data_IF_974520269941
#
_entry.id   IF_974520269941
#
_cell.length_a   1.000
_cell.length_b   1.000
_cell.length_c   1.000
_cell.angle_alpha   90.00
_cell.angle_beta   90.00
_cell.angle_gamma   90.00
#
_symmetry.space_group_name_H-M   'P 1'
#
loop_
_entity.id
_entity.type
_entity.pdbx_description
1 polymer ?
#
# COMPACT_ATOMS: atom_id res chain seq x y z
N UNK A 1 42.82 14.99 -3.60
CA UNK A 1 41.94 14.31 -3.81
C UNK A 1 40.62 14.76 -4.75
N UNK A 2 40.22 16.01 -4.02
CA UNK A 2 39.51 17.12 -3.83
C UNK A 2 39.40 17.87 -5.94
N UNK A 3 40.37 18.39 -5.64
CA UNK A 3 41.03 18.93 -7.08
C UNK A 3 41.21 17.90 -7.99
N UNK A 4 41.45 16.71 -8.03
CA UNK A 4 41.32 15.72 -8.91
C UNK A 4 39.82 15.13 -9.64
N UNK A 5 38.75 15.34 -8.42
CA UNK A 5 37.57 15.05 -9.01
C UNK A 5 36.85 16.67 -9.36
N UNK A 6 37.35 17.48 -9.23
CA UNK A 6 36.89 18.97 -9.84
C UNK A 6 37.53 18.83 -11.36
N UNK A 7 38.68 18.33 -11.65
CA UNK A 7 38.65 18.43 -12.85
C UNK A 7 37.87 17.40 -14.00
N UNK A 8 37.76 16.28 -12.95
CA UNK A 8 37.38 15.30 -14.01
C UNK A 8 35.50 15.74 -13.91
N UNK A 9 34.65 16.67 -12.91
CA UNK A 9 33.55 17.48 -13.05
C UNK A 9 33.56 18.18 -13.61
N UNK A 10 34.61 18.91 -14.11
CA UNK A 10 34.79 19.88 -15.68
C UNK A 10 34.34 19.38 -16.74
N UNK A 11 35.10 18.17 -16.86
CA UNK A 11 34.84 17.48 -17.99
C UNK A 11 33.97 16.18 -17.97
N UNK A 12 33.31 16.26 -17.25
CA UNK A 12 32.20 14.70 -17.55
C UNK A 12 31.56 15.75 -16.27
N UNK A 13 29.16 15.02 -16.64
CA UNK A 13 28.40 15.25 -16.21
C UNK A 13 28.03 13.73 -15.53
N UNK A 14 28.77 12.80 -15.07
CA UNK A 14 28.81 11.49 -14.94
C UNK A 14 28.48 11.85 -13.36
N UNK A 15 26.89 11.53 -12.77
CA UNK A 15 26.17 12.14 -11.70
C UNK A 15 26.94 11.10 -10.20
N UNK A 16 27.82 10.13 -10.64
CA UNK A 16 28.88 9.68 -9.55
C UNK A 16 30.13 10.48 -9.05
N UNK A 17 30.05 11.67 -10.24
CA UNK A 17 31.41 12.29 -9.62
C UNK A 17 30.80 13.45 -9.09
N UNK A 18 29.38 14.07 -9.47
CA UNK A 18 28.96 15.21 -8.29
C UNK A 18 29.15 14.51 -6.63
N UNK A 19 28.31 13.16 -6.93
CA UNK A 19 28.06 12.87 -5.57
C UNK A 19 29.48 12.71 -4.73
N UNK A 20 30.29 11.95 -5.14
CA UNK A 20 31.99 12.17 -4.46
C UNK A 20 32.36 13.41 -4.17
N UNK A 21 31.73 14.78 -4.93
CA UNK A 21 32.46 15.74 -4.91
C UNK A 21 31.38 16.35 -3.62
N UNK A 22 30.02 16.27 -4.04
CA UNK A 22 29.41 16.42 -3.05
C UNK A 22 29.95 16.03 -1.44
N UNK A 23 29.44 14.62 -1.49
CA UNK A 23 29.43 14.13 -0.40
C UNK A 23 31.07 14.44 0.59
N UNK A 24 32.63 14.84 -0.40
CA UNK A 24 33.46 15.41 -0.05
C UNK A 24 33.60 16.44 0.87
N UNK A 25 32.78 17.63 -0.01
CA UNK A 25 32.20 18.90 0.64
C UNK A 25 31.79 18.50 2.20
N UNK A 26 30.71 17.97 1.94
CA UNK A 26 30.23 17.75 3.28
C UNK A 26 31.42 16.76 4.37
N UNK A 27 31.94 16.34 4.37
CA UNK A 27 33.13 16.05 5.40
C UNK A 27 33.82 16.95 5.23
N UNK A 28 34.15 17.53 5.22
CA UNK A 28 34.84 18.91 5.28
C UNK A 28 34.10 20.17 5.72
N UNK A 29 32.73 19.98 5.78
CA UNK A 29 31.79 21.44 6.02
C UNK A 29 32.30 22.43 4.88
N UNK A 30 32.29 22.42 3.78
CA UNK A 30 32.59 23.41 2.81
C UNK A 30 31.43 23.11 2.31
N UNK A 31 30.16 23.72 2.54
CA UNK A 31 29.02 23.75 2.41
C UNK A 31 28.93 24.97 1.45
N UNK A 32 29.59 26.07 1.33
CA UNK A 32 29.09 27.09 0.12
C UNK A 32 30.14 26.46 -0.95
N UNK A 33 30.77 25.52 -1.28
CA UNK A 33 31.86 25.04 -2.34
C UNK A 33 30.38 24.05 -2.73
N UNK A 34 29.72 23.17 -1.66
CA UNK A 34 28.89 22.39 -2.12
C UNK A 34 28.02 23.10 -2.88
N UNK A 35 27.03 24.21 -2.55
CA UNK A 35 26.27 24.82 -2.80
C UNK A 35 26.26 25.11 -4.44
N UNK A 36 27.36 25.99 -4.50
CA UNK A 36 28.39 26.31 -5.62
C UNK A 36 28.58 25.17 -6.61
N UNK A 37 28.45 23.84 -6.54
CA UNK A 37 28.61 22.64 -7.13
C UNK A 37 27.51 22.60 -7.70
N UNK A 38 26.60 21.98 -6.45
CA UNK A 38 25.08 21.91 -6.75
C UNK A 38 24.42 22.95 -8.03
N UNK A 39 24.41 24.78 -7.78
CA UNK A 39 23.84 25.22 -8.44
C UNK A 39 24.81 25.09 -10.29
N UNK A 40 25.79 24.54 -10.10
CA UNK A 40 26.83 24.28 -11.82
C UNK A 40 25.92 23.51 -12.28
N UNK A 41 25.92 21.91 -11.34
CA UNK A 41 25.27 20.78 -12.32
C UNK A 41 23.73 21.03 -12.24
N UNK A 42 22.81 21.64 -11.47
CA UNK A 42 21.62 22.18 -11.99
C UNK A 42 21.67 22.79 -13.37
N UNK A 43 22.40 23.37 -13.98
CA UNK A 43 22.80 24.03 -14.83
C UNK A 43 22.98 23.05 -16.33
N UNK A 44 23.89 22.59 -16.10
CA UNK A 44 24.48 21.49 -16.56
C UNK A 44 23.75 20.22 -17.27
N UNK A 45 22.80 19.99 -16.02
CA UNK A 45 22.07 18.41 -16.11
C UNK A 45 20.64 19.36 -15.74
N UNK A 46 19.51 19.77 -16.63
CA UNK A 46 18.50 20.25 -16.28
C UNK A 46 17.34 18.96 -15.59
N UNK A 47 17.81 17.94 -16.39
CA UNK A 47 16.84 17.00 -16.22
C UNK A 47 16.95 16.36 -14.59
N UNK A 48 17.97 16.89 -13.88
CA UNK A 48 17.94 16.40 -12.78
C UNK A 48 18.05 17.69 -11.52
N UNK A 49 17.71 18.61 -12.45
CA UNK A 49 17.59 19.74 -11.42
C UNK A 49 17.05 20.06 -10.02
N UNK A 50 16.00 19.10 -10.04
CA UNK A 50 15.39 19.21 -8.90
C UNK A 50 16.18 18.41 -7.77
N UNK A 51 17.03 17.72 -8.05
CA UNK A 51 18.03 16.95 -7.37
C UNK A 51 18.89 18.31 -6.35
N UNK A 52 19.54 18.87 -7.94
CA UNK A 52 20.28 19.16 -7.50
C UNK A 52 20.20 20.78 -6.50
N UNK A 53 18.55 21.17 -6.67
CA UNK A 53 18.34 22.11 -5.68
C UNK A 53 17.89 22.04 -4.48
N UNK A 54 17.77 20.64 -4.26
CA UNK A 54 17.38 19.69 -3.25
C UNK A 54 18.43 19.91 -2.21
N UNK A 55 19.52 19.72 -3.07
CA UNK A 55 20.71 19.54 -2.20
C UNK A 55 21.39 21.01 -1.83
N UNK A 56 20.64 21.93 -2.48
CA UNK A 56 21.22 23.18 -2.05
C UNK A 56 20.39 23.28 -0.66
N UNK A 57 19.34 23.07 -0.96
CA UNK A 57 18.15 23.22 0.41
C UNK A 57 18.78 22.81 1.77
N UNK A 58 18.74 21.32 1.55
CA UNK A 58 19.59 20.32 2.33
C UNK A 58 20.89 21.76 3.24
N UNK A 59 21.52 21.87 2.28
CA UNK A 59 23.08 22.41 2.77
C UNK A 59 22.72 24.22 3.46
N UNK A 60 21.76 24.65 2.98
CA UNK A 60 21.08 26.08 3.73
C UNK A 60 20.56 25.41 5.17
N UNK A 61 19.56 24.24 5.16
CA UNK A 61 19.14 24.16 6.19
C UNK A 61 20.11 23.30 7.30
N UNK A 62 21.76 22.72 6.68
CA UNK A 62 22.81 22.17 7.08
C UNK A 62 22.90 23.21 8.43
N UNK A 63 23.59 24.63 7.53
CA UNK A 63 24.17 25.93 8.18
C UNK A 63 22.84 26.85 8.95
N UNK A 64 21.79 26.34 9.32
CA UNK A 64 20.55 27.16 9.99
C UNK A 64 20.43 27.99 8.83
N UNK A 65 20.44 28.30 7.73
CA UNK A 65 20.35 29.64 6.85
C UNK A 65 18.68 29.42 6.09
N UNK A 66 18.04 29.49 7.27
CA UNK A 66 16.55 29.61 7.31
C UNK A 66 16.15 30.33 5.89
N UNK A 67 16.72 31.73 6.14
CA UNK A 67 16.05 32.65 5.15
C UNK A 67 16.58 32.16 3.91
N UNK A 68 17.37 31.47 3.18
CA UNK A 68 17.70 31.01 1.83
C UNK A 68 17.14 29.35 1.73
N UNK A 69 17.02 28.91 2.51
CA UNK A 69 16.16 27.50 2.67
C UNK A 69 15.01 27.61 2.16
N UNK A 70 14.10 28.94 2.98
CA UNK A 70 12.77 29.32 2.45
C UNK A 70 12.88 30.17 1.17
N UNK A 71 13.79 30.75 0.81
CA UNK A 71 13.67 31.36 -0.32
C UNK A 71 13.43 30.38 -2.22
N UNK A 72 14.43 29.12 -1.16
CA UNK A 72 14.47 28.21 -2.45
C UNK A 72 13.53 27.43 -2.30
N UNK A 73 12.44 27.17 -1.65
CA UNK A 73 10.99 26.61 -1.20
C UNK A 73 10.27 27.48 -2.27
N UNK A 74 10.20 28.48 -1.84
CA UNK A 74 9.10 29.61 -2.71
C UNK A 74 9.60 29.68 -4.41
N UNK A 75 10.54 29.76 -4.72
CA UNK A 75 11.62 29.04 -5.98
C UNK A 75 10.33 27.93 -6.53
N UNK A 76 10.26 26.69 -5.73
CA UNK A 76 10.55 25.54 -6.08
C UNK A 76 8.56 25.24 -5.74
N UNK A 77 7.93 26.29 -5.50
CA UNK A 77 6.66 26.30 -5.45
C UNK A 77 6.31 26.92 -6.72
N UNK A 78 6.85 28.22 -7.53
CA UNK A 78 6.51 29.06 -8.60
C UNK A 78 6.91 28.07 -9.78
N UNK A 79 7.89 27.15 -9.84
CA UNK A 79 8.07 26.45 -10.47
C UNK A 79 7.25 25.64 -10.95
N UNK A 80 6.60 24.95 -9.91
CA UNK A 80 5.27 23.96 -9.56
C UNK A 80 4.42 24.89 -10.35
N UNK A 81 3.47 26.15 -9.85
CA UNK A 81 2.95 27.02 -10.64
C UNK A 81 2.58 27.06 -12.04
N UNK A 82 3.82 26.99 -12.40
CA UNK A 82 4.24 27.10 -14.39
C UNK A 82 4.15 25.80 -14.90
N UNK A 83 4.67 24.61 -14.00
CA UNK A 83 4.83 23.28 -14.51
C UNK A 83 4.57 22.44 -12.96
N UNK A 84 3.44 22.26 -13.47
CA UNK A 84 3.20 21.12 -12.22
C UNK A 84 3.09 20.09 -12.06
N UNK A 85 3.39 19.14 -13.09
CA UNK A 85 4.34 17.90 -13.59
C UNK A 85 5.88 17.67 -12.69
N UNK A 86 6.26 19.06 -12.67
CA UNK A 86 8.24 18.96 -11.80
C UNK A 86 7.29 18.21 -10.27
N UNK A 87 6.71 18.22 -9.78
CA UNK A 87 6.00 18.04 -8.10
C UNK A 87 6.66 16.89 -8.36
N UNK A 88 6.42 15.75 -9.11
CA UNK A 88 7.10 14.61 -9.02
C UNK A 88 8.47 14.40 -8.62
N UNK A 89 9.17 15.45 -9.82
CA UNK A 89 10.59 15.37 -9.27
C UNK A 89 10.96 16.07 -7.95
N UNK A 90 10.44 17.34 -7.59
CA UNK A 90 10.84 17.78 -6.40
C UNK A 90 10.63 17.16 -5.47
N UNK A 91 9.04 16.40 -5.09
CA UNK A 91 8.42 16.01 -4.32
C UNK A 91 9.67 14.88 -3.84
N UNK A 92 9.47 13.69 -5.12
CA UNK A 92 11.10 12.54 -4.88
C UNK A 92 12.19 13.16 -4.41
N UNK A 93 13.27 14.08 -4.73
CA UNK A 93 14.06 14.72 -4.35
C UNK A 93 14.07 15.19 -2.72
N UNK A 94 13.20 15.69 -2.25
CA UNK A 94 12.67 15.72 -0.76
C UNK A 94 12.89 15.03 -0.06
N UNK A 95 11.77 13.71 -0.65
CA UNK A 95 12.16 12.37 0.57
C UNK A 95 12.94 11.64 0.18
N UNK A 96 13.48 11.61 -0.79
CA UNK A 96 14.81 11.17 -0.70
C UNK A 96 16.11 11.76 0.13
N UNK A 97 15.78 12.61 0.46
CA UNK A 97 16.52 13.58 1.54
C UNK A 97 15.76 13.76 2.86
N UNK A 98 14.76 12.82 3.34
CA UNK A 98 14.02 12.66 4.57
C UNK A 98 12.99 13.51 5.10
N UNK A 99 12.53 15.05 3.82
CA UNK A 99 12.30 16.42 4.15
C UNK A 99 10.73 15.89 4.21
N UNK A 100 9.77 14.45 4.42
CA UNK A 100 8.59 14.52 4.82
C UNK A 100 7.68 15.40 4.38
N UNK A 101 7.62 16.12 4.94
CA UNK A 101 6.68 17.48 5.15
C UNK A 101 6.60 18.60 4.17
N UNK A 102 8.10 18.92 4.00
CA UNK A 102 8.17 19.42 2.75
C UNK A 102 8.21 18.69 1.37
N UNK A 103 8.49 17.83 1.02
CA UNK A 103 7.85 16.44 -0.34
C UNK A 103 6.18 16.74 -0.09
N UNK A 104 5.55 16.64 1.09
CA UNK A 104 3.77 16.64 0.87
C UNK A 104 3.66 17.78 0.50
N UNK A 105 3.98 19.59 0.78
CA UNK A 105 3.86 20.66 0.39
C UNK A 105 3.73 20.50 -0.89
N UNK A 106 4.87 20.58 -1.41
CA UNK A 106 5.09 20.05 -2.98
C UNK A 106 3.66 19.39 -3.68
N UNK A 107 3.68 18.57 -3.50
CA UNK A 107 2.48 17.39 -3.47
C UNK A 107 0.73 18.19 -3.65
N UNK A 108 0.83 18.60 -2.03
CA UNK A 108 -0.30 19.71 -1.80
C UNK A 108 -0.50 20.36 -2.79
N UNK A 109 0.22 21.35 -3.06
CA UNK A 109 0.51 22.79 -4.25
C UNK A 109 0.46 22.45 -5.47
N UNK A 110 0.87 21.30 -5.84
CA UNK A 110 0.51 21.20 -7.15
C UNK A 110 -0.78 20.55 -7.63
N UNK A 111 -1.58 20.18 -6.75
CA UNK A 111 -2.87 19.28 -6.35
C UNK A 111 -3.67 20.66 -6.35
N UNK A 112 -3.74 21.76 -5.96
CA UNK A 112 -4.12 23.10 -5.93
C UNK A 112 -3.89 23.96 -7.57
N UNK A 113 -3.08 23.87 -8.11
CA UNK A 113 -2.69 24.40 -9.21
C UNK A 113 -3.60 23.40 -10.19
N UNK A 114 -3.24 21.78 -10.24
CA UNK A 114 -4.15 20.75 -10.93
C UNK A 114 -4.66 20.22 -10.47
N UNK A 115 -5.71 19.97 -10.20
CA UNK A 115 -6.48 18.77 -9.63
C UNK A 115 -6.38 17.30 -10.06
N UNK A 116 -6.30 17.14 -11.26
CA UNK A 116 -5.91 16.36 -11.83
C UNK A 116 -4.61 15.19 -11.77
N UNK A 117 -3.90 16.15 -11.41
CA UNK A 117 -2.72 15.37 -11.20
C UNK A 117 -2.60 14.35 -9.55
N UNK A 118 -2.11 13.19 -10.07
CA UNK A 118 -2.30 11.96 -9.15
C UNK A 118 -1.15 11.58 -8.47
N UNK A 119 -0.66 12.23 -7.23
CA UNK A 119 0.28 11.91 -6.42
C UNK A 119 -0.16 10.77 -5.45
N UNK A 120 -1.34 10.42 -5.08
CA UNK A 120 -1.77 9.71 -3.94
C UNK A 120 -1.04 8.58 -3.50
N UNK A 121 -0.50 8.11 -4.09
CA UNK A 121 0.63 6.78 -3.75
C UNK A 121 1.71 7.16 -3.22
N UNK A 122 2.45 8.55 -3.36
CA UNK A 122 3.65 9.19 -2.85
C UNK A 122 3.16 9.67 -1.75
N UNK A 123 1.95 10.25 -1.16
CA UNK A 123 1.79 10.93 -0.58
C UNK A 123 1.42 10.15 0.74
N UNK A 124 0.90 8.68 0.52
CA UNK A 124 0.82 7.68 1.40
C UNK A 124 1.73 6.94 2.05
N UNK A 125 2.95 7.01 0.97
CA UNK A 125 4.38 6.53 1.70
C UNK A 125 5.14 7.40 2.88
N UNK A 126 4.30 8.94 1.95
CA UNK A 126 4.90 10.20 3.06
C UNK A 126 4.26 10.08 4.21
N UNK A 127 2.66 9.77 4.85
CA UNK A 127 1.99 9.71 5.80
C UNK A 127 2.59 8.68 6.64
N UNK A 128 2.72 7.85 5.76
CA UNK A 128 3.26 6.61 6.51
C UNK A 128 4.41 6.88 6.98
N UNK A 129 5.40 7.06 6.74
CA UNK A 129 6.95 8.28 7.50
C UNK A 129 6.41 8.95 8.47
N UNK A 130 5.42 9.96 7.99
CA UNK A 130 5.11 10.83 9.05
C UNK A 130 4.30 10.19 10.51
N UNK A 131 3.98 8.86 10.25
CA UNK A 131 2.97 8.25 11.16
C UNK A 131 1.78 8.80 11.54
N UNK A 132 1.23 9.75 10.19
CA UNK A 132 -0.26 9.93 9.75
C UNK A 132 -0.86 8.94 9.18
N UNK A 133 -1.14 7.32 10.09
CA UNK A 133 -2.01 6.35 9.54
C UNK A 133 -3.28 7.05 8.70
N UNK A 134 -4.29 7.79 9.29
CA UNK A 134 -5.92 7.88 8.72
C UNK A 134 -5.23 8.39 7.68
N UNK A 135 -4.16 9.46 7.52
CA UNK A 135 -4.41 10.30 5.86
C UNK A 135 -3.46 8.75 4.82
N UNK A 136 -2.82 8.39 5.74
CA UNK A 136 -2.06 7.19 4.79
C UNK A 136 -2.91 6.16 4.16
N UNK A 137 -3.94 5.85 4.79
CA UNK A 137 -5.47 5.31 4.67
C UNK A 137 -5.70 5.99 3.41
N UNK A 138 -6.58 7.08 3.88
CA UNK A 138 -7.43 7.84 2.87
C UNK A 138 -6.63 7.81 1.63
N UNK A 139 -5.53 7.89 1.38
CA UNK A 139 -4.33 8.18 0.06
C UNK A 139 -4.60 6.39 -0.62
N UNK A 140 -4.96 5.46 0.35
CA UNK A 140 -4.95 4.14 -0.30
C UNK A 140 -6.33 4.23 -0.83
N UNK A 141 -7.41 4.54 -0.02
CA UNK A 141 -8.79 4.50 -0.59
C UNK A 141 -8.75 5.41 -1.95
N UNK A 142 -8.60 6.38 -1.84
CA UNK A 142 -8.32 7.43 -3.36
C UNK A 142 -7.69 6.82 -4.21
N UNK A 143 -6.73 5.80 -4.27
CA UNK A 143 -5.86 4.85 -5.22
C UNK A 143 -6.86 3.92 -5.97
N UNK A 144 -8.01 3.22 -4.55
CA UNK A 144 -8.24 2.16 -5.37
C UNK A 144 -9.43 3.24 -6.07
N UNK A 145 -10.14 3.98 -5.13
CA UNK A 145 -11.10 4.90 -5.74
C UNK A 145 -10.88 5.23 -7.72
N UNK A 146 -10.03 6.04 -7.72
CA UNK A 146 -9.98 6.37 -9.08
C UNK A 146 -9.15 5.29 -10.31
N UNK A 147 -8.28 4.24 -9.31
CA UNK A 147 -7.81 3.48 -10.59
C UNK A 147 -7.81 2.40 -10.11
N UNK A 148 -8.21 1.50 -10.77
CA UNK A 148 -8.43 -0.49 -10.28
C UNK A 148 -7.12 -0.74 -10.00
N UNK A 149 -6.15 -0.58 -11.05
CA UNK A 149 -4.68 -1.59 -11.12
C UNK A 149 -4.05 -1.15 -9.65
N UNK A 150 -4.36 -0.02 -9.33
CA UNK A 150 -3.80 -0.29 -7.42
C UNK A 150 -4.20 -0.93 -6.28
N UNK A 151 -5.48 -1.39 -6.65
CA UNK A 151 -6.03 -2.83 -5.65
C UNK A 151 -5.16 -3.64 -5.24
N UNK A 152 -3.95 -4.26 -6.06
CA UNK A 152 -3.33 -5.29 -5.88
C UNK A 152 -2.29 -4.43 -4.77
N UNK A 153 -1.86 -3.43 -5.32
CA UNK A 153 -0.48 -2.48 -4.27
C UNK A 153 -1.20 -2.75 -3.06
N UNK A 154 -2.52 -1.92 -2.88
CA UNK A 154 -3.09 -1.57 -1.50
C UNK A 154 -3.26 -2.59 -0.88
N UNK A 155 -3.43 -3.80 -1.81
CA UNK A 155 -3.94 -5.10 -0.73
C UNK A 155 -2.60 -5.20 0.02
N UNK A 156 -1.03 -5.43 -0.89
CA UNK A 156 0.58 -5.62 -0.65
C UNK A 156 0.20 -5.18 0.64
N UNK A 157 0.22 -3.48 0.45
CA UNK A 157 0.58 -2.29 1.45
C UNK A 157 0.10 -2.99 2.99
N UNK A 158 -1.60 -2.83 2.80
CA UNK A 158 -2.03 -3.23 4.50
C UNK A 158 -1.92 -4.65 4.84
N UNK A 159 -1.62 -5.41 3.47
CA UNK A 159 -1.00 -7.00 4.41
C UNK A 159 0.18 -6.69 5.37
N UNK A 160 0.85 -6.25 4.61
CA UNK A 160 2.38 -6.08 5.05
C UNK A 160 2.14 -5.29 6.50
N UNK A 161 1.51 -4.56 6.79
CA UNK A 161 1.05 -3.26 7.52
C UNK A 161 0.50 -4.32 9.04
N UNK A 162 -0.68 -5.10 8.51
CA UNK A 162 -1.14 -5.96 9.76
C UNK A 162 -0.54 -7.26 9.98
N UNK A 163 0.57 -7.61 9.29
CA UNK A 163 1.46 -8.63 9.78
C UNK A 163 2.60 -8.19 10.89
N UNK A 164 2.78 -6.93 10.68
CA UNK A 164 3.65 -6.51 11.20
C UNK A 164 3.41 -6.21 13.10
N UNK A 165 1.76 -6.76 13.34
CA UNK A 165 1.00 -6.49 14.48
C UNK A 165 0.46 -5.35 15.07
N UNK A 166 0.59 -4.52 13.97
CA UNK A 166 -0.68 -3.38 14.37
C UNK A 166 -1.89 -3.26 13.92
N UNK A 167 -2.64 -4.43 15.34
CA UNK A 167 -3.85 -4.15 15.21
C UNK A 167 -4.12 -3.00 15.81
N UNK A 168 -4.32 -1.94 15.08
CA UNK A 168 -4.79 -0.24 15.69
C UNK A 168 -6.23 0.11 15.36
N UNK A 169 -6.43 0.66 15.92
CA UNK A 169 -7.73 1.51 16.22
C UNK A 169 -7.91 2.21 14.60
N UNK A 170 -6.94 2.33 14.12
CA UNK A 170 -6.59 2.86 12.69
C UNK A 170 -7.32 2.19 11.39
N UNK A 171 -6.85 0.52 11.19
CA UNK A 171 -7.54 -0.17 10.67
C UNK A 171 -9.08 -0.47 11.08
N UNK A 172 -9.41 -0.57 12.30
CA UNK A 172 -10.83 -0.66 12.56
C UNK A 172 -11.64 0.40 11.98
N UNK A 173 -11.04 1.95 11.84
CA UNK A 173 -11.49 2.97 11.50
C UNK A 173 -11.43 2.98 9.34
N UNK A 174 -10.63 2.51 9.36
CA UNK A 174 -10.53 1.92 7.89
C UNK A 174 -11.47 1.11 7.18
N UNK A 175 -11.72 0.20 8.22
CA UNK A 175 -12.54 -0.84 7.57
C UNK A 175 -14.26 0.11 7.64
N UNK A 176 -14.35 0.66 8.85
CA UNK A 176 -15.98 1.56 9.03
C UNK A 176 -15.97 2.49 7.98
N UNK A 177 -14.89 3.18 7.18
CA UNK A 177 -14.77 3.75 6.25
C UNK A 177 -15.16 2.99 4.56
N UNK A 178 -14.16 2.01 4.58
CA UNK A 178 -14.86 1.41 3.18
C UNK A 178 -15.74 0.58 3.14
N UNK A 179 -16.60 0.48 4.67
CA UNK A 179 -18.30 -0.03 4.69
C UNK A 179 -18.83 1.00 4.12
N UNK A 180 -18.36 2.44 4.61
CA UNK A 180 -19.69 3.41 4.22
C UNK A 180 -19.48 3.89 2.47
N UNK A 181 -18.40 3.44 2.48
CA UNK A 181 -18.00 3.72 0.90
C UNK A 181 -18.93 2.75 0.19
N UNK A 182 -19.00 1.58 0.81
CA UNK A 182 -20.02 0.67 -0.12
C UNK A 182 -21.18 0.36 -0.25
N UNK A 183 -21.63 1.40 0.94
CA UNK A 183 -23.04 1.64 1.54
C UNK A 183 -23.56 2.79 0.55
N UNK A 184 -22.38 3.73 0.06
CA UNK A 184 -22.77 4.56 -1.09
C UNK A 184 -22.81 4.15 -1.92
N UNK A 185 -22.54 3.35 -2.51
CA UNK A 185 -22.24 2.97 -3.90
C UNK A 185 -20.78 2.50 -4.47
N UNK A 186 -19.99 2.52 -4.15
CA UNK A 186 -18.66 2.25 -4.62
C UNK A 186 -18.09 1.24 -5.49
N UNK A 187 -17.31 1.71 -6.15
CA UNK A 187 -17.06 0.31 -7.03
C UNK A 187 -17.04 -0.98 -6.29
N UNK A 188 -17.42 -2.12 -6.58
CA UNK A 188 -16.63 -3.79 -6.23
C UNK A 188 -15.46 -3.80 -5.08
N UNK A 189 -14.46 -3.30 -6.03
CA UNK A 189 -13.14 -3.36 -5.99
C UNK A 189 -13.10 -2.65 -4.46
N UNK A 190 -14.31 -2.13 -3.72
CA UNK A 190 -13.94 -1.47 -2.42
C UNK A 190 -14.35 -3.00 -1.61
N UNK A 191 -15.51 -3.85 -1.96
CA UNK A 191 -15.81 -5.14 -1.47
C UNK A 191 -14.21 -6.34 -1.27
N UNK A 192 -13.96 -6.26 -2.49
CA UNK A 192 -12.49 -6.87 -2.29
C UNK A 192 -11.84 -6.48 -1.66
N UNK A 193 -11.32 -5.35 -1.25
CA UNK A 193 -10.47 -4.69 -0.29
C UNK A 193 -10.68 -5.15 1.34
N UNK A 194 -12.40 -4.74 1.62
CA UNK A 194 -12.70 -5.46 2.66
C UNK A 194 -12.34 -7.32 3.37
N UNK A 195 -13.13 -7.37 2.27
CA UNK A 195 -12.76 -9.11 2.19
C UNK A 195 -10.85 -9.63 2.24
N UNK A 196 -10.00 -8.89 1.96
CA UNK A 196 -8.71 -9.10 2.10
C UNK A 196 -8.15 -8.81 3.31
N UNK A 197 -8.78 -7.86 3.78
CA UNK A 197 -8.38 -7.13 4.81
C UNK A 197 -9.17 -7.72 6.09
N UNK A 198 -10.13 -8.95 6.42
CA UNK A 198 -10.49 -9.24 6.79
C UNK A 198 -10.23 -10.59 7.13
N UNK A 199 -9.58 -11.05 6.03
CA UNK A 199 -8.81 -12.52 5.65
C UNK A 199 -7.27 -12.57 6.17
N UNK A 200 -6.61 -11.47 6.02
CA UNK A 200 -5.39 -10.98 6.62
C UNK A 200 -5.55 -10.95 8.60
N UNK A 201 -6.50 -10.64 9.05
CA UNK A 201 -6.72 -10.39 10.23
C UNK A 201 -7.32 -12.19 10.87
N UNK A 202 -7.68 -12.51 9.59
CA UNK A 202 -7.73 -14.01 10.24
C UNK A 202 -9.24 -14.16 10.38
N UNK A 203 -9.97 -13.25 10.11
CA UNK A 203 -11.40 -12.83 10.46
C UNK A 203 -12.68 -13.86 9.36
N UNK A 204 -12.29 -14.70 9.17
CA UNK A 204 -12.79 -15.44 7.83
C UNK A 204 -14.12 -15.54 8.39
N UNK A 205 -15.07 -14.85 9.46
CA UNK A 205 -16.24 -15.25 9.44
C UNK A 205 -16.85 -14.06 8.75
N UNK A 206 -16.41 -12.56 9.32
CA UNK A 206 -16.72 -11.44 8.68
C UNK A 206 -16.61 -11.41 6.65
N UNK A 207 -15.23 -12.06 6.13
CA UNK A 207 -15.16 -12.42 5.13
C UNK A 207 -16.05 -13.21 4.45
N UNK A 208 -16.23 -14.29 5.18
CA UNK A 208 -17.33 -14.99 4.41
C UNK A 208 -19.03 -14.26 4.16
N UNK A 209 -18.79 -13.36 5.11
CA UNK A 209 -20.27 -12.65 5.49
C UNK A 209 -20.41 -11.92 4.31
N UNK A 210 -19.59 -11.09 3.59
CA UNK A 210 -19.16 -10.24 2.54
C UNK A 210 -18.89 -10.63 1.13
N UNK A 211 -18.75 -12.58 0.78
CA UNK A 211 -18.24 -12.92 0.13
C UNK A 211 -20.03 -13.19 -0.15
N UNK A 212 -20.71 -14.16 0.41
CA UNK A 212 -21.99 -14.30 0.38
C UNK A 212 -23.15 -13.44 -0.10
N UNK A 213 -22.55 -11.85 0.62
CA UNK A 213 -23.49 -10.94 0.15
C UNK A 213 -23.31 -10.29 -1.70
N UNK A 214 -21.94 -10.86 -1.97
CA UNK A 214 -21.74 -10.33 -3.14
C UNK A 214 -21.88 -11.64 -4.31
N UNK A 215 -22.17 -12.93 -3.78
CA UNK A 215 -22.48 -14.12 -4.27
C UNK A 215 -24.32 -14.30 -4.87
N UNK A 216 -24.71 -13.71 -3.65
CA UNK A 216 -26.57 -13.33 -4.03
C UNK A 216 -26.43 -12.59 -4.95
N UNK A 217 -25.39 -11.43 -5.17
CA UNK A 217 -25.92 -10.39 -5.97
C UNK A 217 -25.85 -11.12 -7.72
N UNK A 218 -25.01 -12.49 -7.87
CA UNK A 218 -24.26 -12.95 -8.81
C UNK A 218 -23.20 -12.23 -9.50
N UNK A 219 -22.35 -11.66 -8.38
CA UNK A 219 -21.17 -10.99 -8.77
C UNK A 219 -19.25 -11.98 -8.84
N UNK A 220 -19.93 -13.13 -7.91
CA UNK A 220 -18.55 -13.87 -8.15
C UNK A 220 -18.73 -15.07 -8.53
N UNK A 221 -17.62 -15.73 -9.50
CA UNK A 221 -17.85 -16.83 -9.81
C UNK A 221 -17.25 -18.14 -9.00
N UNK A 222 -17.78 -17.59 -7.94
CA UNK A 222 -17.00 -19.01 -6.61
C UNK A 222 -15.60 -18.80 -6.18
N UNK A 223 -14.43 -18.77 -6.82
CA UNK A 223 -13.27 -18.91 -6.96
C UNK A 223 -13.05 -18.46 -5.34
N UNK A 224 -13.32 -16.94 -5.12
CA UNK A 224 -13.19 -16.35 -3.52
C UNK A 224 -13.36 -17.35 -2.90
N UNK A 225 -14.99 -17.52 -2.59
CA UNK A 225 -15.51 -18.25 -1.55
C UNK A 225 -14.61 -19.76 -1.05
N UNK A 226 -14.13 -20.46 -2.41
CA UNK A 226 -13.29 -21.72 -2.43
C UNK A 226 -11.86 -20.99 -1.21
N UNK A 227 -11.28 -20.27 -1.98
CA UNK A 227 -10.20 -19.95 -1.60
C UNK A 227 -10.35 -19.30 0.23
N UNK A 228 -11.25 -18.76 0.71
CA UNK A 228 -11.72 -18.41 1.80
C UNK A 228 -11.92 -19.52 2.78
N UNK A 229 -12.57 -20.70 2.40
CA UNK A 229 -12.48 -21.76 2.79
C UNK A 229 -10.87 -22.84 3.18
N UNK A 230 -10.59 -22.47 1.81
CA UNK A 230 -9.01 -22.97 2.39
C UNK A 230 -8.19 -22.44 2.89
N UNK A 231 -8.27 -20.91 3.26
CA UNK A 231 -7.59 -20.03 4.41
C UNK A 231 -8.07 -20.19 5.46
N UNK A 232 -9.33 -20.86 5.36
CA UNK A 232 -9.85 -20.71 7.27
C UNK A 232 -9.11 -22.45 7.30
N UNK A 233 -9.54 -23.32 6.66
CA UNK A 233 -8.96 -25.11 6.57
C UNK A 233 -7.50 -24.30 7.25
N UNK A 234 -6.55 -24.05 6.59
CA UNK A 234 -5.08 -24.53 6.85
C UNK A 234 -4.60 -23.26 8.24
N UNK A 235 -5.97 -22.24 8.45
CA UNK A 235 -5.53 -21.35 9.61
C UNK A 235 -6.44 -22.45 11.11
N UNK A 236 -6.99 -23.71 10.69
CA UNK A 236 -7.46 -24.46 11.53
C UNK A 236 -8.57 -23.99 12.06
N UNK A 237 -9.24 -23.31 11.54
CA UNK A 237 -10.80 -23.02 11.87
C UNK A 237 -11.38 -24.03 10.87
N UNK A 238 -11.39 -25.03 11.16
CA UNK A 238 -12.36 -26.71 10.45
C UNK A 238 -13.86 -26.27 10.45
N UNK A 239 -14.35 -26.00 11.47
CA UNK A 239 -15.58 -25.07 11.51
C UNK A 239 -16.12 -24.37 10.51
N UNK A 240 -15.42 -23.41 10.62
CA UNK A 240 -15.82 -22.63 9.31
C UNK A 240 -15.46 -22.71 7.94
N UNK A 241 -14.39 -23.64 7.40
CA UNK A 241 -14.28 -24.11 6.46
C UNK A 241 -15.11 -25.14 5.49
N UNK A 242 -15.43 -25.67 7.16
CA UNK A 242 -16.80 -26.74 6.45
C UNK A 242 -17.98 -25.95 6.17
N UNK A 243 -18.42 -24.95 7.22
CA UNK A 243 -19.47 -24.17 6.81
C UNK A 243 -19.30 -23.66 5.08
N UNK A 244 -18.23 -23.03 4.90
CA UNK A 244 -17.83 -22.44 3.68
C UNK A 244 -18.37 -23.33 2.35
N UNK A 245 -17.95 -24.67 2.90
CA UNK A 245 -17.65 -25.67 1.67
C UNK A 245 -18.95 -26.53 1.68
N UNK A 246 -19.73 -26.52 2.63
CA UNK A 246 -21.40 -26.82 2.54
C UNK A 246 -22.13 -25.77 1.58
N UNK A 247 -22.09 -24.69 1.69
CA UNK A 247 -22.36 -23.17 1.09
C UNK A 247 -22.20 -23.40 -0.46
N UNK A 248 -21.15 -24.24 -0.68
CA UNK A 248 -20.95 -24.21 -2.11
C UNK A 248 -21.63 -25.34 -2.38
N UNK A 249 -21.55 -26.70 -1.96
CA UNK A 249 -22.30 -27.35 -2.07
C UNK A 249 -23.53 -27.57 -1.93
N UNK A 250 -24.31 -27.14 -1.60
CA UNK A 250 -25.71 -26.12 -1.20
C UNK A 250 -26.12 -25.36 -3.02
N UNK A 251 -25.17 -25.16 -3.60
CA UNK A 251 -25.49 -24.89 -4.64
C UNK A 251 -25.61 -25.77 -5.93
N UNK A 252 -25.68 -26.73 -5.54
CA UNK A 252 -25.54 -28.04 -6.64
C UNK A 252 -24.76 -28.25 -7.14
N UNK A 253 -25.22 -29.78 -7.88
CA UNK A 253 -23.81 -30.69 -8.96
C UNK A 253 -23.03 -30.02 -10.03
N UNK A 254 -24.04 -28.83 -10.23
CA UNK A 254 -23.38 -28.28 -11.34
C UNK A 254 -22.44 -26.95 -11.64
N UNK A 255 -22.57 -26.74 -9.97
CA UNK A 255 -21.64 -25.59 -9.82
C UNK A 255 -20.09 -26.27 -9.66
N UNK A 256 -19.37 -25.22 -10.56
CA UNK A 256 -17.98 -25.64 -10.84
C UNK A 256 -16.94 -26.18 -9.55
N UNK A 257 -16.72 -25.60 -8.36
CA UNK A 257 -16.36 -26.36 -7.27
C UNK A 257 -17.11 -27.46 -6.61
N UNK A 258 -18.45 -27.99 -7.16
CA UNK A 258 -19.08 -29.16 -6.08
C UNK A 258 -18.03 -30.27 -5.75
N UNK A 259 -17.44 -30.75 -6.73
CA UNK A 259 -16.68 -32.03 -6.41
C UNK A 259 -15.95 -31.84 -5.34
N UNK A 260 -14.50 -30.47 -5.88
CA UNK A 260 -13.77 -30.42 -5.01
C UNK A 260 -14.30 -30.12 -3.15
N UNK A 261 -15.50 -29.05 -3.71
CA UNK A 261 -16.06 -28.81 -1.89
C UNK A 261 -16.31 -30.00 -1.39
N UNK A 262 -17.10 -31.11 -2.22
CA UNK A 262 -17.83 -32.07 -1.29
C UNK A 262 -16.25 -33.32 -0.65
N UNK A 263 -15.12 -33.34 -0.85
CA UNK A 263 -14.12 -34.34 -0.33
C UNK A 263 -13.28 -33.01 0.84
N UNK A 264 -13.41 -31.59 0.53
CA UNK A 264 -12.46 -30.33 1.62
C UNK A 264 -13.63 -30.04 2.48
N UNK A 265 -15.03 -30.34 2.57
CA UNK A 265 -16.09 -30.44 3.39
C UNK A 265 -15.89 -31.52 4.31
N UNK A 266 -16.09 -33.06 3.80
CA UNK A 266 -16.07 -34.13 4.43
C UNK A 266 -14.96 -33.83 5.57
N UNK A 267 -13.61 -33.35 5.09
CA UNK A 267 -12.44 -33.48 5.33
C UNK A 267 -12.63 -32.13 6.77
N UNK A 268 -12.94 -31.17 6.51
CA UNK A 268 -13.28 -30.11 7.47
C UNK A 268 -13.64 -30.68 8.74
N UNK A 269 -14.84 -31.42 8.34
CA UNK A 269 -15.69 -31.71 9.06
C UNK A 269 -14.99 -33.08 9.92
N UNK A 270 -13.75 -33.81 9.37
CA UNK A 270 -13.33 -34.82 10.60
C UNK A 270 -12.58 -34.16 11.39
N UNK A 271 -11.65 -33.22 10.62
CA UNK A 271 -11.14 -32.54 11.59
C UNK A 271 -11.44 -31.73 12.54
N UNK A 272 -12.74 -31.09 12.69
CA UNK A 272 -13.41 -30.46 13.17
C UNK A 272 -13.50 -31.42 14.55
N UNK A 273 -14.25 -32.31 14.32
CA UNK A 273 -14.52 -33.63 14.89
C UNK A 273 -13.58 -34.31 15.96
N UNK A 274 -12.55 -33.77 15.36
CA UNK A 274 -11.08 -34.98 16.30
C UNK A 274 -10.82 -33.75 17.10
N UNK A 275 -10.87 -32.28 17.08
CA UNK A 275 -10.37 -31.29 17.73
C UNK A 275 -10.90 -30.92 18.89
N UNK A 276 -12.47 -31.36 18.48
CA UNK A 276 -13.72 -30.75 19.52
C UNK A 276 -13.53 -32.05 20.84
N UNK A 277 -13.08 -30.92 21.54
CA UNK A 277 -13.04 -32.08 23.33
C UNK A 277 -14.62 -32.54 23.32
N UNK A 278 -15.87 -32.04 22.92
CA UNK A 278 -16.76 -32.54 23.22
C UNK A 278 -17.77 -33.22 22.09
N UNK A 279 -17.00 -33.62 20.97
CA UNK A 279 -17.52 -34.19 20.05
C UNK A 279 -18.33 -36.10 20.13
N UNK A 280 -19.38 -35.33 19.70
CA UNK A 280 -20.29 -37.14 20.64
C UNK A 280 -20.41 -38.08 19.44
N UNK A 281 -20.95 -39.36 19.47
CA UNK A 281 -20.94 -40.19 19.13
C UNK A 281 -21.82 -39.87 17.99
N UNK A 282 -23.35 -39.30 17.73
CA UNK A 282 -24.16 -38.98 16.76
C UNK A 282 -23.23 -38.00 15.95
N UNK A 283 -22.38 -37.36 16.20
CA UNK A 283 -21.83 -36.18 15.23
C UNK A 283 -21.20 -37.15 14.57
N UNK A 284 -20.22 -38.50 14.77
CA UNK A 284 -19.40 -39.23 14.39
C UNK A 284 -20.62 -39.66 13.11
N UNK A 285 -21.51 -40.44 13.33
CA UNK A 285 -22.28 -40.94 12.80
C UNK A 285 -22.72 -40.29 11.66
N UNK A 286 -23.44 -39.42 11.94
CA UNK A 286 -22.97 -37.65 10.69
C UNK A 286 -22.62 -37.74 10.02
N UNK A 287 -21.53 -37.84 10.22
CA UNK A 287 -20.02 -37.90 9.40
C UNK A 287 -20.18 -38.89 8.66
N UNK A 288 -20.45 -40.32 8.59
CA UNK A 288 -20.43 -41.40 8.29
C UNK A 288 -21.56 -41.28 7.29
N UNK A 289 -23.09 -40.87 7.40
CA UNK A 289 -24.00 -40.85 6.35
C UNK A 289 -23.62 -39.97 5.75
N UNK A 290 -22.37 -38.68 5.36
CA UNK A 290 -21.98 -37.97 4.59
C UNK A 290 -21.03 -38.76 4.07
N UNK A 291 -20.55 -39.49 3.87
CA UNK A 291 -19.16 -40.10 3.40
C UNK A 291 -20.60 -40.80 2.70
N UNK A 292 -21.31 -41.64 3.19
CA UNK A 292 -22.25 -42.48 2.58
C UNK A 292 -22.79 -41.69 1.45
N UNK A 293 -23.46 -40.53 1.82
CA UNK A 293 -24.46 -39.59 0.67
C UNK A 293 -23.56 -39.17 -0.36
N UNK A 294 -22.09 -38.66 -0.20
CA UNK A 294 -21.18 -38.03 -0.97
C UNK A 294 -19.97 -38.88 -1.49
N UNK A 295 -19.47 -39.84 -0.79
CA UNK A 295 -18.58 -40.36 -1.39
C UNK A 295 -18.93 -41.71 -2.03
#
# INVERSE_FOLDING_TARGET
VIDKLEDLGERSVEPQVYQLLFDSYLELEEYRDAIKLSRNWARRLPGRKANFEVDQLYLHLKEEDLRDAEKLMESIFEIIDRSPGQAYAYGKALSDRGYANRALSVYQHALKENSNMNFDYQMALLYGELGDIPKMHEMYLQMVERTPGYLATVKALLAQSIEAGQRDENLELLKQEIIKRIQAGAPERFNELLIHIYSQEENFRAAFTQLRALDRQGRLDGKEISNLARLAYNAGDFDLAARVYKYELDKGETYPYYQSSVIAWLDSRKHSLQESETSTLEAWQSLAADYEQYG
#
